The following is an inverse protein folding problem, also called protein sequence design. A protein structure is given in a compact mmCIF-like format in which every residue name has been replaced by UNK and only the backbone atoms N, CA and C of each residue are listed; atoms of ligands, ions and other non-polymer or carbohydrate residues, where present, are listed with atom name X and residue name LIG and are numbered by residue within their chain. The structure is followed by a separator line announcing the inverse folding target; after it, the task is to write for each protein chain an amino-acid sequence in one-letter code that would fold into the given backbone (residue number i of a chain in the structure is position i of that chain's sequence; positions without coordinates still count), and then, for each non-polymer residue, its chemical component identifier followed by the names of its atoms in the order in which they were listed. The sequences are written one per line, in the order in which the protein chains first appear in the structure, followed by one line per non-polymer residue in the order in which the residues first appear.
data_IF_891798136974
#
_entry.id   IF_891798136974
#
_cell.length_a   1.000
_cell.length_b   1.000
_cell.length_c   1.000
_cell.angle_alpha   90.00
_cell.angle_beta   90.00
_cell.angle_gamma   90.00
#
_symmetry.space_group_name_H-M   'P 1'
#
loop_
_entity.id
_entity.type
_entity.pdbx_description
1 polymer ?
#
# COMPACT_ATOMS: atom_id res chain seq x y z
N UNK A 1 0.65 4.03 18.56
CA UNK A 1 1.67 4.57 17.45
C UNK A 1 2.81 3.06 17.27
N UNK A 2 2.88 3.14 15.69
CA UNK A 2 3.72 1.41 15.35
C UNK A 2 4.99 1.63 16.19
N UNK A 3 5.39 0.31 16.39
CA UNK A 3 6.58 -0.40 16.76
C UNK A 3 8.09 0.93 15.90
N UNK A 4 7.95 0.42 14.47
CA UNK A 4 8.54 1.30 13.78
C UNK A 4 8.90 2.65 13.91
N UNK A 5 8.13 3.12 14.67
CA UNK A 5 8.09 4.93 15.16
C UNK A 5 9.00 5.15 16.54
N UNK A 6 8.60 4.12 17.10
CA UNK A 6 9.48 4.13 18.67
C UNK A 6 11.00 3.79 18.50
N UNK A 7 11.18 3.09 17.47
CA UNK A 7 12.57 3.27 16.93
C UNK A 7 13.54 4.02 16.51
N UNK A 8 12.89 5.39 15.92
CA UNK A 8 13.07 6.83 15.19
C UNK A 8 12.39 7.64 15.91
N UNK A 9 13.04 8.01 17.09
CA UNK A 9 11.86 8.66 17.95
C UNK A 9 12.53 10.13 17.71
N UNK A 10 13.05 10.51 16.74
CA UNK A 10 13.55 12.16 16.04
C UNK A 10 12.85 12.57 14.58
N UNK A 11 11.80 11.38 14.43
CA UNK A 11 11.15 11.54 13.10
C UNK A 11 9.62 11.82 12.98
N UNK A 12 9.40 12.75 12.88
CA UNK A 12 8.11 13.52 12.68
C UNK A 12 7.24 13.20 11.10
N UNK A 13 5.34 12.42 11.72
CA UNK A 13 5.10 11.78 10.98
C UNK A 13 4.10 13.04 10.04
N UNK A 14 4.34 13.28 9.22
CA UNK A 14 2.95 14.16 8.14
C UNK A 14 2.46 12.77 7.42
N UNK A 15 0.65 12.84 7.95
CA UNK A 15 -0.48 12.17 7.42
C UNK A 15 -0.98 13.29 5.65
N UNK A 16 -0.45 12.15 4.93
CA UNK A 16 -1.39 12.54 3.56
C UNK A 16 -2.23 11.70 2.75
N UNK A 17 -3.19 12.09 2.00
CA UNK A 17 -4.31 11.22 1.86
C UNK A 17 -4.18 9.67 1.37
N UNK A 18 -2.74 9.55 0.68
CA UNK A 18 -2.76 7.92 0.72
C UNK A 18 -0.66 7.63 0.46
N UNK A 19 -0.95 6.50 0.57
CA UNK A 19 0.97 5.90 0.30
C UNK A 19 1.37 6.34 -0.80
N UNK A 20 0.80 6.84 -1.92
CA UNK A 20 0.91 7.09 -2.99
C UNK A 20 1.41 8.77 -3.17
N UNK A 21 0.75 9.49 -3.11
CA UNK A 21 0.66 10.75 -2.65
C UNK A 21 1.91 11.03 -1.59
N UNK A 22 2.34 10.07 -0.23
CA UNK A 22 3.59 10.52 0.13
C UNK A 22 4.69 10.04 -0.81
N UNK A 23 4.45 8.68 -1.49
CA UNK A 23 5.78 8.82 -2.76
C UNK A 23 5.99 10.36 -3.26
N UNK A 24 4.99 10.31 -3.99
CA UNK A 24 5.26 11.46 -5.07
C UNK A 24 5.83 13.13 -4.12
N UNK A 25 5.47 13.55 -3.16
CA UNK A 25 5.79 14.22 -2.51
C UNK A 25 7.51 14.22 -1.76
N UNK A 26 7.69 13.30 -1.44
CA UNK A 26 9.29 12.55 -1.53
C UNK A 26 9.71 12.74 -2.67
N UNK A 27 9.78 11.98 -3.66
CA UNK A 27 9.60 12.11 -4.86
C UNK A 27 10.20 13.84 -5.69
N UNK A 28 9.34 14.65 -5.01
CA UNK A 28 9.70 15.98 -5.47
C UNK A 28 10.12 16.86 -4.77
N UNK A 29 10.05 16.57 -3.37
CA UNK A 29 11.24 17.19 -2.19
C UNK A 29 12.75 16.68 -2.24
N UNK A 30 12.95 15.98 -3.03
CA UNK A 30 14.47 15.62 -3.39
C UNK A 30 15.32 15.72 -2.44
N UNK A 31 15.13 15.20 -0.81
CA UNK A 31 15.86 15.56 -0.27
C UNK A 31 16.13 14.13 0.58
N UNK A 32 17.09 14.38 1.25
CA UNK A 32 17.42 13.06 2.26
C UNK A 32 16.81 13.47 3.56
N UNK A 33 16.44 14.56 3.85
CA UNK A 33 15.15 14.59 5.08
C UNK A 33 14.04 14.33 5.22
N UNK A 34 13.71 13.51 4.44
CA UNK A 34 11.85 13.19 4.35
C UNK A 34 12.20 11.40 3.66
N UNK A 35 11.48 10.66 4.07
CA UNK A 35 10.58 9.44 3.53
C UNK A 35 9.43 9.55 3.36
N UNK A 36 8.97 7.79 2.48
CA UNK A 36 7.83 7.86 2.67
C UNK A 36 7.38 6.35 3.03
N UNK A 37 6.68 6.25 3.65
CA UNK A 37 6.19 4.50 4.06
C UNK A 37 5.22 4.08 3.00
N UNK A 38 5.15 3.09 2.35
CA UNK A 38 4.04 2.60 1.64
C UNK A 38 4.77 1.14 1.16
N UNK A 39 4.36 0.80 -0.75
CA UNK A 39 4.83 -0.64 -1.15
C UNK A 39 6.09 -0.37 -1.99
N UNK A 40 7.03 -0.98 -1.57
CA UNK A 40 8.13 -0.81 -3.08
C UNK A 40 7.93 -0.72 -3.90
N UNK A 41 6.94 -1.73 -4.68
CA UNK A 41 6.28 -1.50 -5.97
C UNK A 41 5.79 0.14 -6.51
N UNK A 42 4.96 0.50 -5.49
CA UNK A 42 4.73 2.14 -5.28
C UNK A 42 6.29 2.98 -6.06
N UNK A 43 6.72 2.65 -4.67
CA UNK A 43 8.45 3.94 -4.67
C UNK A 43 8.97 3.54 -5.78
N UNK A 44 9.37 2.55 -6.45
CA UNK A 44 9.93 2.23 -7.81
C UNK A 44 8.99 3.10 -8.99
N UNK A 45 7.94 3.41 -8.71
CA UNK A 45 7.06 3.99 -9.74
C UNK A 45 7.42 5.61 -9.80
N UNK A 46 7.69 5.63 -8.85
CA UNK A 46 8.00 7.63 -8.30
C UNK A 46 9.58 7.97 -8.43
N UNK A 47 10.79 6.53 -8.87
CA UNK A 47 11.72 6.78 -8.69
C UNK A 47 12.41 6.68 -7.52
N UNK A 48 11.92 6.35 -6.57
CA UNK A 48 12.41 6.29 -5.29
C UNK A 48 13.42 4.92 -4.95
N UNK A 49 14.00 4.94 -3.82
CA UNK A 49 14.83 3.34 -3.28
C UNK A 49 14.00 3.44 -2.22
N UNK A 50 14.13 1.73 -2.12
CA UNK A 50 13.74 1.55 -0.73
C UNK A 50 15.49 1.52 0.65
N UNK A 51 14.81 2.30 1.25
CA UNK A 51 15.74 2.05 2.59
C UNK A 51 15.80 1.09 3.50
N UNK A 52 14.25 0.45 4.05
CA UNK A 52 14.05 -0.05 4.72
C UNK A 52 12.93 -1.21 4.68
N UNK A 53 12.92 -2.47 4.66
CA UNK A 53 11.70 -3.38 4.47
C UNK A 53 11.04 -3.73 6.07
N UNK A 54 10.27 -2.46 6.18
CA UNK A 54 9.54 -2.95 7.86
C UNK A 54 8.31 -4.22 7.62
N UNK A 55 7.84 -5.05 8.31
CA UNK A 55 6.74 -5.43 8.90
C UNK A 55 5.55 -4.41 9.80
N UNK A 56 4.60 -4.62 8.96
CA UNK A 56 3.25 -4.22 9.28
C UNK A 56 3.21 -4.76 10.86
N UNK A 57 2.94 -3.82 11.87
CA UNK A 57 2.52 -4.69 13.44
C UNK A 57 1.28 -5.74 13.24
N UNK A 58 0.43 -5.37 12.06
CA UNK A 58 -0.48 -6.59 12.14
C UNK A 58 0.22 -7.53 10.69
N UNK A 59 0.41 -9.02 11.42
CA UNK A 59 0.71 -9.96 10.37
C UNK A 59 -0.56 -9.94 9.42
N UNK A 60 -1.41 -10.16 9.63
CA UNK A 60 -2.50 -10.69 8.57
C UNK A 60 -3.30 -9.13 8.12
N UNK A 61 -1.98 -8.47 7.26
CA UNK A 61 -2.61 -7.41 6.08
C UNK A 61 -3.17 -7.84 4.88
N UNK A 62 -4.12 -8.34 4.77
CA UNK A 62 -5.07 -8.46 3.52
C UNK A 62 -5.46 -7.68 3.17
N UNK A 63 -5.57 -7.47 1.77
CA UNK A 63 -6.64 -6.57 1.11
C UNK A 63 -7.39 -7.75 -0.02
N UNK A 64 -8.85 -7.78 0.14
CA UNK A 64 -9.47 -8.32 -0.66
C UNK A 64 -9.77 -7.82 -2.08
N UNK A 65 -9.40 -8.19 -3.13
CA UNK A 65 -9.81 -6.89 -4.46
C UNK A 65 -10.93 -7.77 -5.23
N UNK A 66 -11.86 -6.95 -5.72
CA UNK A 66 -13.30 -7.62 -6.41
C UNK A 66 -12.88 -6.74 -7.56
N UNK A 67 -12.55 -7.63 -8.46
CA UNK A 67 -12.21 -7.29 -10.37
C UNK A 67 -13.73 -7.55 -10.88
N UNK A 68 -14.59 -6.32 -11.46
CA UNK A 68 -15.41 -6.31 -12.27
C UNK A 68 -15.30 -6.35 -13.61
N UNK A 69 -16.46 -6.85 -14.26
CA UNK A 69 -16.72 -7.13 -15.65
C UNK A 69 -18.48 -6.30 -16.15
N UNK A 70 -18.43 -5.60 -17.23
CA UNK A 70 -19.53 -4.81 -17.66
C UNK A 70 -20.46 -6.33 -17.90
N UNK A 71 -19.71 -6.95 -18.94
CA UNK A 71 -20.33 -7.90 -19.51
C UNK A 71 -20.12 -9.76 -18.21
N UNK A 72 -21.33 -10.32 -18.07
CA UNK A 72 -20.64 -11.68 -17.72
C UNK A 72 -19.76 -12.43 -17.96
N UNK A 73 -19.31 -13.16 -17.25
CA UNK A 73 -17.87 -14.10 -17.35
C UNK A 73 -18.56 -15.09 -17.39
N UNK A 74 -18.77 -16.25 -17.88
CA UNK A 74 -18.71 -17.52 -17.99
C UNK A 74 -17.75 -18.60 -16.94
N UNK A 75 -17.90 -18.56 -15.38
CA UNK A 75 -17.07 -19.36 -14.64
C UNK A 75 -17.60 -20.82 -15.17
N UNK A 76 -16.59 -21.66 -14.97
CA UNK A 76 -16.51 -23.16 -14.89
C UNK A 76 -17.12 -23.59 -13.56
N UNK A 77 -17.95 -24.73 -13.86
CA UNK A 77 -18.46 -25.26 -12.22
C UNK A 77 -17.23 -25.80 -11.16
N UNK A 78 -16.26 -26.67 -12.40
CA UNK A 78 -14.91 -27.03 -11.82
C UNK A 78 -14.24 -26.21 -10.92
N UNK A 79 -14.43 -24.72 -11.07
CA UNK A 79 -14.07 -24.04 -10.37
C UNK A 79 -14.58 -23.48 -8.84
N UNK A 80 -13.64 -23.47 -7.92
CA UNK A 80 -14.33 -22.87 -6.33
C UNK A 80 -15.26 -21.14 -6.85
N UNK A 81 -15.88 -20.95 -6.76
CA UNK A 81 -16.88 -19.70 -7.06
C UNK A 81 -17.36 -19.07 -5.77
N UNK A 82 -17.50 -17.73 -5.48
CA UNK A 82 -18.55 -17.10 -4.49
C UNK A 82 -19.45 -16.18 -5.50
N UNK A 83 -20.57 -15.94 -5.03
CA UNK A 83 -21.54 -15.67 -5.34
C UNK A 83 -22.05 -14.07 -4.44
N UNK A 84 -21.83 -12.57 -4.84
CA UNK A 84 -22.31 -11.26 -4.59
C UNK A 84 -23.64 -11.20 -4.21
N UNK A 85 -24.34 -11.08 -3.61
CA UNK A 85 -26.06 -10.57 -3.91
C UNK A 85 -26.14 -9.39 -3.51
N UNK A 86 -26.41 -8.19 -4.15
CA UNK A 86 -27.54 -7.03 -3.39
C UNK A 86 -28.57 -7.40 -3.77
N UNK A 87 -29.47 -7.21 -2.34
CA UNK A 87 -30.80 -7.26 -1.94
C UNK A 87 -31.14 -5.41 -1.56
#
# INVERSE_FOLDING_TARGET
RSYFFSLIPLCNSDYLDCSSAAMEKVAQANSPRVAALGSEAGGMLHGLQVLERIAANQTQNITRVLVLARKAIKVSDQVPAKTTLLI
#
